data_IF_053087185414
#
_entry.id   IF_053087185414
#
_cell.length_a   1.000
_cell.length_b   1.000
_cell.length_c   1.000
_cell.angle_alpha   90.00
_cell.angle_beta   90.00
_cell.angle_gamma   90.00
#
_symmetry.space_group_name_H-M   'P 1'
#
loop_
_entity.id
_entity.type
_entity.pdbx_description
1 polymer ?
#
# COMPACT_ATOMS: atom_id res chain seq x y z
N UNK A 1 21.52 -47.93 72.07
CA UNK A 1 21.69 -47.55 70.74
C UNK A 1 20.54 -46.82 70.39
N UNK A 2 21.09 -45.58 69.66
CA UNK A 2 20.28 -45.15 68.60
C UNK A 2 18.28 -44.40 69.02
N UNK A 3 18.11 -43.36 68.44
CA UNK A 3 18.75 -42.40 67.65
C UNK A 3 17.71 -40.89 67.93
N UNK A 4 17.75 -39.92 68.09
CA UNK A 4 17.00 -38.66 68.33
C UNK A 4 16.51 -38.00 66.92
N UNK A 5 15.51 -37.43 66.42
CA UNK A 5 14.95 -36.20 65.78
C UNK A 5 13.70 -36.00 65.62
N UNK A 6 13.41 -34.28 65.92
CA UNK A 6 12.13 -33.62 65.26
C UNK A 6 12.10 -33.89 63.98
N UNK A 7 11.12 -34.08 63.56
CA UNK A 7 10.19 -32.97 62.44
C UNK A 7 8.80 -32.59 62.39
N UNK A 8 8.07 -31.95 62.18
CA UNK A 8 7.83 -30.49 61.31
C UNK A 8 6.65 -29.37 62.07
N UNK A 9 7.68 -28.44 62.51
CA UNK A 9 6.45 -27.29 62.01
C UNK A 9 6.85 -25.95 61.06
N UNK A 10 7.40 -26.22 60.50
CA UNK A 10 8.20 -24.70 59.60
C UNK A 10 7.35 -24.51 58.16
N UNK A 11 6.53 -25.75 57.98
CA UNK A 11 6.75 -25.41 55.93
C UNK A 11 6.05 -24.36 55.56
N UNK A 12 4.55 -24.29 56.72
CA UNK A 12 3.31 -23.05 56.05
C UNK A 12 3.61 -21.59 56.18
N UNK A 13 4.59 -21.14 57.23
CA UNK A 13 4.84 -19.99 57.41
C UNK A 13 5.89 -19.56 56.39
N UNK A 14 6.76 -20.51 56.11
CA UNK A 14 7.86 -19.95 54.70
C UNK A 14 7.40 -19.94 53.31
N UNK A 15 6.22 -20.73 53.38
CA UNK A 15 5.56 -20.53 52.01
C UNK A 15 4.63 -19.44 51.81
N UNK A 16 3.96 -18.83 52.99
CA UNK A 16 3.29 -17.45 52.86
C UNK A 16 4.48 -16.33 52.89
N UNK A 17 5.50 -16.34 53.70
CA UNK A 17 6.38 -15.39 53.93
C UNK A 17 7.21 -15.40 52.18
N UNK A 18 7.10 -16.17 51.52
CA UNK A 18 7.69 -15.91 50.20
C UNK A 18 6.30 -15.54 49.23
N UNK A 19 5.36 -15.88 49.25
CA UNK A 19 4.30 -15.10 48.48
C UNK A 19 4.18 -13.75 48.23
N UNK A 20 4.22 -13.36 49.95
CA UNK A 20 4.14 -12.25 50.05
C UNK A 20 5.78 -10.63 49.67
N UNK A 21 7.01 -11.71 49.36
CA UNK A 21 7.74 -11.29 48.95
C UNK A 21 8.15 -10.82 46.87
N UNK A 22 6.91 -11.72 46.61
CA UNK A 22 6.31 -12.14 44.85
C UNK A 22 5.86 -10.81 44.66
N UNK A 23 4.94 -10.36 45.77
CA UNK A 23 4.07 -9.02 45.42
C UNK A 23 4.75 -7.68 44.90
N UNK A 24 5.68 -7.25 45.54
CA UNK A 24 6.51 -6.39 45.45
C UNK A 24 6.93 -5.35 44.04
N UNK A 25 7.40 -7.03 43.44
CA UNK A 25 7.75 -6.75 41.66
C UNK A 25 6.99 -6.09 40.42
N UNK A 26 5.86 -5.90 41.27
CA UNK A 26 4.37 -5.42 40.00
C UNK A 26 4.51 -4.32 39.97
N UNK A 27 5.36 -3.04 39.80
CA UNK A 27 5.48 -1.90 39.72
C UNK A 27 5.06 -1.86 38.05
N UNK A 28 3.83 -1.61 37.44
CA UNK A 28 3.19 -1.06 36.70
C UNK A 28 3.14 0.35 36.37
N UNK A 29 4.24 0.67 36.31
CA UNK A 29 4.19 2.73 36.51
C UNK A 29 4.10 2.79 35.06
N UNK A 30 2.87 3.42 34.82
CA UNK A 30 2.28 4.03 33.51
C UNK A 30 3.02 5.20 33.09
N UNK A 31 4.43 5.13 32.75
CA UNK A 31 5.32 6.25 32.17
C UNK A 31 4.16 6.74 31.29
N UNK A 32 4.31 7.76 31.19
CA UNK A 32 3.62 8.99 30.28
C UNK A 32 4.63 8.81 28.76
N UNK A 33 3.60 8.11 28.21
CA UNK A 33 4.62 8.77 26.28
C UNK A 33 4.78 9.86 26.19
N UNK A 34 6.18 10.33 25.72
CA UNK A 34 6.85 11.86 25.29
C UNK A 34 5.61 11.94 23.77
N UNK A 35 5.25 13.04 23.12
CA UNK A 35 5.24 13.11 22.38
C UNK A 35 6.06 12.71 21.24
N UNK A 36 7.36 12.43 21.12
CA UNK A 36 8.44 11.82 20.28
C UNK A 36 7.89 10.06 20.10
N UNK A 37 7.50 9.45 21.48
CA UNK A 37 6.60 7.98 21.61
C UNK A 37 5.29 8.12 20.67
N UNK A 38 4.79 9.10 20.62
CA UNK A 38 3.55 9.28 19.81
C UNK A 38 3.60 9.42 18.32
N UNK A 39 4.51 10.42 18.05
CA UNK A 39 5.29 10.82 16.51
C UNK A 39 5.18 9.57 15.84
N UNK A 40 6.25 8.41 16.79
CA UNK A 40 6.32 7.07 15.89
C UNK A 40 4.98 6.37 15.90
N UNK A 41 3.77 6.66 16.62
CA UNK A 41 2.78 5.95 16.54
C UNK A 41 1.39 6.05 15.44
N UNK A 42 1.47 7.89 15.39
CA UNK A 42 1.05 8.80 14.39
C UNK A 42 1.28 8.78 13.05
N UNK A 43 1.32 7.18 12.84
CA UNK A 43 1.87 7.33 11.11
C UNK A 43 1.56 5.41 10.61
N UNK A 44 1.82 4.79 11.84
CA UNK A 44 1.83 3.46 11.38
C UNK A 44 0.21 2.84 11.17
N UNK A 45 -0.99 3.37 11.15
CA UNK A 45 -2.33 3.00 10.82
C UNK A 45 -2.43 3.40 9.25
N UNK A 46 -1.72 2.98 8.31
CA UNK A 46 -1.82 3.01 7.27
C UNK A 46 -3.46 2.67 6.71
N UNK A 47 -4.28 3.41 6.16
CA UNK A 47 -5.77 3.08 5.57
C UNK A 47 -6.19 1.50 4.51
N UNK A 48 -6.20 0.78 5.38
CA UNK A 48 -7.63 -0.38 4.60
C UNK A 48 -8.40 0.36 3.82
N UNK A 49 -8.77 -0.09 2.52
CA UNK A 49 -9.67 -0.06 1.87
C UNK A 49 -9.72 -1.41 1.04
N UNK A 50 -11.31 -1.92 1.26
CA UNK A 50 -11.59 -2.35 -0.16
C UNK A 50 -12.54 -2.07 -1.12
N UNK A 51 -11.98 -2.13 -1.94
CA UNK A 51 -12.97 -1.13 -3.58
C UNK A 51 -12.64 -2.04 -4.72
N UNK A 52 -14.60 -2.12 -5.04
CA UNK A 52 -14.28 -2.82 -6.53
C UNK A 52 -14.55 -1.36 -7.66
N UNK A 53 -13.51 -1.55 -8.23
CA UNK A 53 -13.32 -0.60 -8.98
C UNK A 53 -14.01 -0.43 -10.32
N UNK A 54 -15.63 -0.70 -11.02
CA UNK A 54 -16.17 -0.72 -12.40
C UNK A 54 -16.01 0.18 -13.18
N UNK A 55 -14.81 -0.11 -14.18
CA UNK A 55 -14.64 0.68 -14.93
C UNK A 55 -15.54 0.76 -16.32
N UNK A 56 -16.64 1.83 -15.89
CA UNK A 56 -17.76 1.55 -16.89
C UNK A 56 -16.97 2.06 -18.60
N UNK A 57 -17.67 1.82 -19.57
CA UNK A 57 -17.16 2.45 -20.34
C UNK A 57 -17.82 3.62 -21.12
N UNK A 58 -16.80 4.54 -21.23
CA UNK A 58 -17.77 5.96 -21.39
C UNK A 58 -17.21 6.24 -22.73
N UNK A 59 -18.42 6.15 -24.00
CA UNK A 59 -18.27 6.56 -25.56
C UNK A 59 -17.51 8.28 -25.69
N UNK A 60 -17.42 8.91 -24.67
CA UNK A 60 -17.72 10.36 -25.14
C UNK A 60 -15.81 10.47 -24.63
N UNK A 61 -15.19 9.44 -24.02
CA UNK A 61 -13.73 9.44 -23.48
C UNK A 61 -12.87 8.68 -24.98
N UNK A 62 -13.32 7.41 -24.84
CA UNK A 62 -12.87 6.43 -25.97
C UNK A 62 -13.12 6.92 -27.52
N UNK A 63 -12.12 5.57 -28.10
CA UNK A 63 -11.66 6.03 -29.85
C UNK A 63 -12.68 4.92 -30.24
N UNK A 64 -13.47 4.52 -29.92
CA UNK A 64 -14.37 3.09 -30.44
C UNK A 64 -15.79 4.03 -30.07
N UNK A 65 -16.77 3.53 -31.31
CA UNK A 65 -18.31 3.74 -31.43
C UNK A 65 -18.68 2.30 -30.51
N UNK A 66 -19.39 2.79 -29.20
CA UNK A 66 -20.24 2.06 -28.16
C UNK A 66 -19.57 2.42 -26.88
N UNK A 67 -18.35 2.58 -27.33
CA UNK A 67 -17.51 2.33 -26.22
C UNK A 67 -16.05 1.38 -26.09
N UNK A 68 -14.67 0.93 -25.20
CA UNK A 68 -14.01 -0.44 -25.61
C UNK A 68 -13.39 -0.02 -24.57
N UNK A 69 -14.26 0.16 -22.93
CA UNK A 69 -12.84 0.29 -21.81
C UNK A 69 -12.96 1.87 -21.54
N UNK A 70 -11.78 1.69 -20.81
CA UNK A 70 -11.66 3.49 -20.15
C UNK A 70 -10.34 3.73 -20.64
N UNK A 71 -9.88 5.11 -20.66
CA UNK A 71 -9.00 5.80 -21.45
C UNK A 71 -8.54 6.97 -20.28
N UNK A 72 -7.26 6.71 -19.66
CA UNK A 72 -6.21 7.90 -19.27
C UNK A 72 -5.41 8.95 -19.64
N UNK A 73 -5.44 10.08 -19.85
CA UNK A 73 -4.66 10.86 -20.88
C UNK A 73 -3.18 11.68 -19.42
N UNK A 74 -2.28 11.67 -20.13
CA UNK A 74 -1.29 11.92 -18.79
C UNK A 74 -0.65 13.24 -19.73
N UNK A 75 -0.33 14.59 -19.29
CA UNK A 75 0.18 15.24 -19.96
C UNK A 75 1.42 15.82 -19.58
N UNK A 76 2.62 15.55 -19.26
CA UNK A 76 3.84 15.68 -19.30
C UNK A 76 4.28 17.31 -19.16
N UNK A 77 4.64 17.81 -18.08
CA UNK A 77 5.23 18.85 -18.56
C UNK A 77 5.98 19.79 -19.03
N UNK A 78 5.67 20.34 -19.63
CA UNK A 78 6.50 21.07 -21.32
C UNK A 78 5.81 20.51 -22.49
N UNK A 79 4.93 19.57 -22.59
CA UNK A 79 4.90 18.77 -23.55
C UNK A 79 4.07 18.97 -24.86
N UNK A 80 3.64 20.78 -24.53
CA UNK A 80 2.50 21.40 -25.43
C UNK A 80 1.10 20.33 -25.54
N UNK A 81 0.62 20.49 -26.87
CA UNK A 81 -0.52 19.39 -26.47
C UNK A 81 -0.52 17.71 -27.11
N UNK A 82 0.75 17.38 -26.33
CA UNK A 82 1.42 15.76 -26.64
C UNK A 82 0.75 15.12 -25.08
N UNK A 83 0.26 13.81 -25.23
CA UNK A 83 -0.46 13.19 -24.03
C UNK A 83 0.90 11.88 -24.17
N UNK A 84 0.70 11.53 -22.91
CA UNK A 84 0.77 9.67 -23.00
C UNK A 84 -0.04 9.35 -22.16
N UNK A 85 -0.90 8.33 -23.23
CA UNK A 85 -2.38 8.06 -23.23
C UNK A 85 -2.11 6.10 -22.54
N UNK A 86 -3.27 5.62 -21.72
CA UNK A 86 -3.37 4.31 -21.98
C UNK A 86 -4.82 4.36 -22.03
N UNK A 87 -5.14 3.61 -23.15
CA UNK A 87 -6.08 3.93 -23.82
C UNK A 87 -7.11 2.22 -23.74
N UNK A 88 -8.17 1.82 -24.23
CA UNK A 88 -8.81 0.56 -24.47
C UNK A 88 -8.87 -0.37 -23.00
N UNK A 89 -8.74 0.47 -21.64
CA UNK A 89 -8.10 -0.25 -20.46
C UNK A 89 -9.43 -1.39 -20.09
N UNK A 90 -9.68 -2.05 -20.31
CA UNK A 90 -11.04 -3.27 -20.18
C UNK A 90 -10.49 -4.54 -19.30
N UNK A 91 -11.11 -4.99 -18.64
CA UNK A 91 -10.76 -6.25 -18.14
C UNK A 91 -12.08 -6.01 -16.44
N UNK A 92 -11.73 -6.76 -15.72
CA UNK A 92 -12.79 -6.57 -14.30
C UNK A 92 -10.89 -6.44 -13.19
N UNK A 93 -11.78 -5.45 -12.40
CA UNK A 93 -10.28 -4.92 -11.43
C UNK A 93 -11.18 -5.47 -9.97
N UNK A 94 -10.66 -5.96 -9.05
CA UNK A 94 -11.24 -6.89 -7.56
C UNK A 94 -10.04 -6.60 -6.85
N UNK A 95 -10.04 -5.78 -6.19
CA UNK A 95 -9.04 -5.33 -4.64
C UNK A 95 -9.95 -5.70 -3.44
N UNK A 96 -9.20 -6.62 -2.96
CA UNK A 96 -9.12 -7.31 -1.41
C UNK A 96 -7.87 -6.91 -0.50
N UNK A 97 -8.28 -6.14 0.21
CA UNK A 97 -7.44 -5.30 1.04
C UNK A 97 -6.02 -4.20 0.39
N UNK A 98 -6.49 -3.09 0.00
CA UNK A 98 -5.71 -2.02 -0.33
C UNK A 98 -5.03 -1.46 0.52
N UNK A 99 -3.92 -1.18 0.99
CA UNK A 99 -3.49 -0.50 2.10
C UNK A 99 -2.49 0.94 1.05
N UNK A 100 -2.78 2.23 2.15
CA UNK A 100 -2.40 3.61 2.00
C UNK A 100 -1.59 3.56 3.07
N UNK A 101 -0.41 3.84 2.97
CA UNK A 101 0.90 4.40 3.67
C UNK A 101 1.81 5.48 2.90
N UNK A 102 2.06 6.29 4.28
CA UNK A 102 3.03 6.89 3.69
C UNK A 102 4.37 7.05 4.27
N UNK A 103 5.58 6.56 3.74
CA UNK A 103 6.64 5.42 3.75
C UNK A 103 7.56 6.53 3.47
N UNK A 104 9.01 6.71 4.47
CA UNK A 104 10.26 7.46 4.06
C UNK A 104 10.97 6.24 3.45
N UNK A 105 11.87 6.32 2.56
CA UNK A 105 12.33 5.44 1.21
C UNK A 105 13.73 6.38 1.54
N UNK A 106 14.72 5.62 2.25
CA UNK A 106 16.27 6.43 2.74
C UNK A 106 16.87 5.34 3.05
N UNK A 107 16.75 4.14 1.99
CA UNK A 107 17.67 2.99 1.42
C UNK A 107 17.05 2.15 0.23
N UNK A 108 17.91 1.31 0.21
CA UNK A 108 17.31 0.60 -1.56
C UNK A 108 17.83 1.15 -2.62
N UNK A 109 17.35 0.10 -3.78
CA UNK A 109 17.27 0.86 -5.16
C UNK A 109 18.71 1.23 -5.36
N UNK A 110 20.06 0.27 -5.08
CA UNK A 110 20.95 0.46 -5.29
C UNK A 110 21.78 1.49 -4.70
N UNK A 111 21.24 1.67 -3.61
CA UNK A 111 21.71 3.25 -3.00
C UNK A 111 20.75 4.33 -3.35
N UNK A 112 19.94 4.60 -4.37
CA UNK A 112 19.60 5.42 -4.69
C UNK A 112 18.34 5.91 -3.81
N UNK A 113 17.85 5.13 -3.27
CA UNK A 113 16.76 5.83 -1.86
C UNK A 113 17.75 6.44 -0.82
N UNK A 114 19.00 6.06 -0.28
CA UNK A 114 19.86 7.14 0.58
C UNK A 114 19.86 8.57 0.06
N UNK A 115 19.95 8.53 -1.25
CA UNK A 115 19.86 9.86 -1.80
C UNK A 115 18.98 10.75 -2.05
N UNK A 116 17.68 9.45 -2.08
CA UNK A 116 16.40 10.54 -2.25
C UNK A 116 15.87 10.94 -0.85
N UNK A 117 15.45 9.81 0.33
CA UNK A 117 15.38 10.04 1.68
C UNK A 117 14.56 10.90 1.81
N UNK A 118 12.89 10.62 1.39
CA UNK A 118 11.63 11.34 1.57
C UNK A 118 10.65 10.89 1.41
N UNK A 119 9.68 11.31 1.89
CA UNK A 119 7.89 10.51 1.99
C UNK A 119 7.41 9.88 0.83
N UNK A 120 6.95 9.08 0.56
CA UNK A 120 6.83 8.39 -0.70
C UNK A 120 5.43 7.92 -0.07
N UNK A 121 4.29 8.12 -0.93
CA UNK A 121 2.78 7.24 -0.97
C UNK A 121 3.15 5.81 -1.30
N UNK A 122 2.91 4.49 -0.09
CA UNK A 122 2.94 3.38 -0.81
C UNK A 122 1.44 3.05 -0.82
N UNK A 123 1.19 1.92 -1.87
CA UNK A 123 -0.11 1.36 -1.82
C UNK A 123 0.46 -0.17 -1.50
N UNK A 124 -0.33 -0.37 -0.82
CA UNK A 124 -0.03 -1.99 -0.44
C UNK A 124 -1.35 -2.80 -1.19
N UNK A 125 -0.88 -3.64 -2.01
CA UNK A 125 -1.53 -4.98 -2.58
C UNK A 125 -1.89 -6.39 -1.73
N UNK A 126 -3.09 -6.51 -1.52
CA UNK A 126 -2.59 -8.23 -0.77
C UNK A 126 -2.95 -9.29 -1.50
N UNK A 127 -4.71 -9.09 -1.56
CA UNK A 127 -5.23 -9.77 -3.05
C UNK A 127 -5.99 -8.84 -4.24
N UNK A 128 -4.76 -8.61 -5.10
CA UNK A 128 -5.14 -8.10 -6.24
C UNK A 128 -5.39 -8.37 -7.04
N UNK A 129 -6.37 -8.93 -8.32
CA UNK A 129 -6.28 -9.50 -9.11
C UNK A 129 -7.35 -8.83 -10.45
N UNK A 130 -7.02 -8.94 -11.66
CA UNK A 130 -7.42 -8.72 -12.88
C UNK A 130 -7.65 -9.46 -13.62
N UNK A 131 -8.94 -9.64 -14.24
CA UNK A 131 -9.59 -10.59 -15.04
C UNK A 131 -9.72 -10.28 -16.67
N UNK A 132 -9.18 -10.56 -17.70
CA UNK A 132 -9.52 -10.77 -19.00
C UNK A 132 -9.05 -8.63 -19.70
N UNK A 133 -7.50 -8.90 -18.91
CA UNK A 133 -7.13 -7.12 -18.82
C UNK A 133 -6.92 -6.96 -20.08
N UNK A 134 -7.34 -6.03 -20.97
CA UNK A 134 -6.45 -5.08 -21.90
C UNK A 134 -6.31 -3.48 -21.85
N UNK A 135 -5.25 -3.57 -22.78
CA UNK A 135 -5.14 -1.79 -22.45
C UNK A 135 -4.24 -1.76 -23.40
N UNK A 136 -3.70 -0.41 -24.02
CA UNK A 136 -2.83 -0.03 -25.28
C UNK A 136 -1.99 1.20 -24.32
N UNK A 137 -1.38 1.74 -24.25
CA UNK A 137 0.31 2.72 -24.04
C UNK A 137 0.18 3.18 -25.26
N UNK A 138 0.18 4.40 -25.52
CA UNK A 138 0.32 5.28 -26.40
C UNK A 138 0.33 6.58 -26.55
N UNK A 139 1.42 7.41 -27.79
CA UNK A 139 1.25 8.99 -27.64
C UNK A 139 0.35 9.47 -28.14
N UNK A 140 -0.57 10.31 -27.68
CA UNK A 140 -1.59 11.53 -28.44
C UNK A 140 -1.52 12.72 -28.27
N UNK A 141 -1.99 13.52 -29.76
CA UNK A 141 -2.26 14.72 -29.72
C UNK A 141 -3.37 15.62 -28.99
N UNK A 142 -4.19 14.43 -28.61
CA UNK A 142 -5.09 14.98 -27.69
C UNK A 142 -5.84 14.09 -26.40
N UNK A 143 -6.46 14.98 -25.36
CA UNK A 143 -6.64 13.75 -23.84
C UNK A 143 -7.79 13.06 -24.42
N UNK A 144 -8.99 13.55 -24.95
CA UNK A 144 -10.17 12.33 -25.47
C UNK A 144 -10.00 11.65 -26.39
N UNK A 145 -10.16 10.25 -27.01
CA UNK A 145 -10.34 9.32 -28.00
C UNK A 145 -11.60 9.62 -29.25
N UNK A 146 -12.57 11.26 -29.01
CA UNK A 146 -13.35 11.57 -29.36
C UNK A 146 -13.04 13.30 -30.38
N UNK A 147 -12.17 13.63 -30.16
CA UNK A 147 -11.88 15.00 -29.97
C UNK A 147 -11.45 14.71 -31.30
N UNK A 148 -12.06 15.49 -32.17
CA UNK A 148 -11.29 15.79 -33.59
C UNK A 148 -10.43 16.37 -33.94
N UNK A 149 -9.93 15.81 -35.04
CA UNK A 149 -8.18 15.91 -35.02
C UNK A 149 -7.64 15.05 -33.83
N UNK A 150 -7.78 13.91 -33.55
CA UNK A 150 -7.10 13.22 -32.92
C UNK A 150 -5.77 12.34 -34.02
N UNK A 151 -4.73 12.52 -33.25
CA UNK A 151 -3.79 11.49 -33.93
C UNK A 151 -2.91 10.60 -32.69
N UNK A 152 -3.24 9.96 -33.08
CA UNK A 152 -2.41 8.59 -31.86
C UNK A 152 -1.80 7.38 -32.55
N UNK A 153 -0.37 7.20 -31.98
CA UNK A 153 0.84 6.20 -32.02
C UNK A 153 0.67 5.13 -31.30
N UNK A 154 0.30 4.36 -31.28
CA UNK A 154 0.46 2.95 -30.12
C UNK A 154 1.88 2.80 -30.00
N UNK A 155 2.35 2.34 -28.55
CA UNK A 155 3.28 2.12 -28.30
C UNK A 155 3.72 0.41 -27.84
N UNK A 156 2.41 0.23 -27.04
CA UNK A 156 2.77 -0.93 -26.74
C UNK A 156 0.92 -1.36 -26.53
N UNK A 157 0.70 -2.77 -27.22
CA UNK A 157 -0.96 -2.94 -26.65
C UNK A 157 -1.13 -4.83 -25.74
N UNK A 158 -1.10 -4.92 -24.94
CA UNK A 158 -1.36 -5.97 -24.10
C UNK A 158 -2.92 -6.70 -23.94
N UNK A 159 -3.00 -7.92 -23.87
CA UNK A 159 -3.99 -8.48 -23.56
C UNK A 159 -3.91 -9.54 -22.91
N UNK A 160 -4.13 -9.95 -21.30
CA UNK A 160 -4.33 -10.92 -20.91
C UNK A 160 -5.28 -11.59 -20.44
N UNK A 161 -5.48 -12.90 -21.07
CA UNK A 161 -6.83 -13.59 -20.94
C UNK A 161 -6.82 -14.73 -19.78
N UNK A 162 -7.70 -14.42 -18.67
CA UNK A 162 -7.36 -15.12 -17.13
C UNK A 162 -7.42 -13.95 -16.39
N UNK A 163 -6.84 -14.63 -15.36
CA UNK A 163 -7.13 -14.04 -13.75
C UNK A 163 -5.62 -13.92 -13.79
N UNK A 164 -5.07 -12.43 -13.57
CA UNK A 164 -3.73 -12.11 -13.05
C UNK A 164 -3.88 -11.20 -11.63
N UNK A 165 -2.96 -12.18 -10.70
CA UNK A 165 -3.34 -12.18 -9.27
C UNK A 165 -2.18 -10.80 -9.17
N UNK A 166 -1.95 -9.96 -8.45
CA UNK A 166 -0.69 -8.88 -7.80
C UNK A 166 -1.00 -9.03 -6.22
N UNK A 167 0.33 -9.12 -6.01
CA UNK A 167 0.72 -8.77 -4.51
C UNK A 167 1.86 -8.04 -4.14
N UNK A 168 2.13 -7.48 -3.47
CA UNK A 168 3.44 -6.40 -3.10
C UNK A 168 2.77 -4.94 -2.91
N UNK A 169 3.82 -4.14 -3.39
CA UNK A 169 3.50 -2.52 -2.63
C UNK A 169 3.74 -1.69 -4.17
N UNK A 170 3.21 -1.10 -4.45
CA UNK A 170 3.31 0.11 -5.50
C UNK A 170 3.79 1.49 -4.50
N UNK A 171 5.12 1.62 -5.11
CA UNK A 171 5.39 3.30 -4.31
C UNK A 171 5.55 4.65 -5.24
N UNK A 172 4.99 5.18 -5.06
CA UNK A 172 4.42 6.03 -5.80
C UNK A 172 5.14 7.70 -5.60
N UNK A 173 6.29 7.89 -6.07
CA UNK A 173 7.38 8.93 -5.81
C UNK A 173 6.70 10.07 -6.67
N UNK A 174 6.41 11.48 -5.44
CA UNK A 174 6.58 12.87 -5.83
C UNK A 174 7.70 13.34 -6.41
N UNK A 175 7.94 13.56 -7.74
CA UNK A 175 8.69 14.53 -7.85
C UNK A 175 8.36 16.32 -6.90
N UNK A 176 9.69 17.26 -7.36
CA UNK A 176 8.90 18.55 -7.07
C UNK A 176 9.00 18.96 -8.38
N UNK A 177 7.85 19.79 -8.32
CA UNK A 177 7.84 20.70 -9.58
C UNK A 177 8.77 21.50 -9.96
N UNK A 178 9.05 21.37 -11.23
CA UNK A 178 10.06 22.11 -11.68
C UNK A 178 9.87 23.53 -12.65
#
# INVERSE_FOLDING_TARGET
MAKQTHPLAGGIGILAALALLFSASAGAELRSLGDSDLDDVVGQAGISISASLNLQENPSQTRCAGGCGARLAIQPAGSGNNYLVIDDISGKFSFDEVTLDVVTIKDGFGGDGAAFNRPVLRVGLKDTSFQDLRFTIAGANKARGTDPGLVQTNLVSARIDGTLKLQGNVNIFTVAPR
#
